data_IF_531448271605
#
_entry.id   IF_531448271605
#
_cell.length_a   1.000
_cell.length_b   1.000
_cell.length_c   1.000
_cell.angle_alpha   90.00
_cell.angle_beta   90.00
_cell.angle_gamma   90.00
#
_symmetry.space_group_name_H-M   'P 1'
#
loop_
_entity.id
_entity.type
_entity.pdbx_description
1 polymer ?
#
# COMPACT_ATOMS: atom_id res chain seq x y z
N UNK A 1 -11.12 20.37 -6.43
CA UNK A 1 -11.35 20.44 -5.28
C UNK A 1 -11.84 18.83 -4.40
N UNK A 2 -11.00 18.52 -3.98
CA UNK A 2 -11.51 17.12 -3.54
C UNK A 2 -12.46 17.28 -2.44
N UNK A 3 -13.61 16.40 -2.45
CA UNK A 3 -14.27 16.31 -1.78
C UNK A 3 -14.72 14.87 -0.70
N UNK A 4 -14.57 15.31 1.08
CA UNK A 4 -14.93 14.49 1.89
C UNK A 4 -15.77 13.49 1.69
N UNK A 5 -15.57 12.52 1.76
CA UNK A 5 -16.99 11.12 1.66
C UNK A 5 -17.93 11.22 3.40
N UNK A 6 -17.25 12.25 4.30
CA UNK A 6 -18.52 12.11 5.20
C UNK A 6 -18.55 13.97 5.52
N UNK A 7 -20.08 13.77 6.16
CA UNK A 7 -20.29 15.51 6.27
C UNK A 7 -19.91 15.77 7.66
N UNK A 8 -19.75 17.17 7.93
CA UNK A 8 -19.88 17.56 9.27
C UNK A 8 -20.47 17.23 10.50
N UNK A 9 -21.58 17.00 10.08
CA UNK A 9 -22.97 16.17 10.91
C UNK A 9 -22.74 14.83 10.99
N UNK A 10 -22.22 13.93 9.63
CA UNK A 10 -21.62 12.66 10.36
C UNK A 10 -20.23 12.54 10.94
N UNK A 11 -19.75 13.26 11.28
CA UNK A 11 -18.17 13.50 11.92
C UNK A 11 -18.39 13.72 13.19
N UNK A 12 -19.28 14.90 13.75
CA UNK A 12 -19.92 14.74 14.80
C UNK A 12 -20.73 13.52 15.75
N UNK A 13 -21.16 12.72 14.73
CA UNK A 13 -22.39 11.96 15.19
C UNK A 13 -20.88 11.01 15.51
N UNK A 14 -19.88 10.52 14.90
CA UNK A 14 -18.40 9.75 15.24
C UNK A 14 -18.16 9.96 16.27
N UNK A 15 -17.55 11.63 16.72
CA UNK A 15 -16.63 11.92 17.53
C UNK A 15 -17.56 11.64 19.11
N UNK A 16 -18.87 11.51 19.02
CA UNK A 16 -19.82 11.42 20.47
C UNK A 16 -19.57 10.08 20.91
N UNK A 17 -18.36 9.38 20.40
CA UNK A 17 -18.62 8.13 20.37
C UNK A 17 -17.09 7.61 20.70
N UNK A 18 -16.16 8.32 19.31
CA UNK A 18 -14.77 8.04 19.45
C UNK A 18 -14.65 9.38 19.00
N UNK A 19 -13.57 9.46 20.19
CA UNK A 19 -12.55 11.02 20.07
C UNK A 19 -11.80 11.03 18.58
N UNK A 20 -11.65 11.77 18.00
CA UNK A 20 -10.71 12.60 17.39
C UNK A 20 -8.88 12.75 18.09
N UNK A 21 -7.67 12.25 17.26
CA UNK A 21 -8.00 11.70 15.80
C UNK A 21 -8.24 10.65 15.41
N UNK A 22 -8.72 9.93 14.27
CA UNK A 22 -9.10 8.59 13.92
C UNK A 22 -9.21 8.64 12.93
N UNK A 23 -8.71 7.27 11.99
CA UNK A 23 -9.05 6.72 10.55
C UNK A 23 -10.15 6.79 10.22
N UNK A 24 -10.45 6.99 9.39
CA UNK A 24 -11.94 6.56 8.75
C UNK A 24 -11.56 6.00 7.29
N UNK A 25 -12.99 5.20 6.75
CA UNK A 25 -12.48 4.39 5.63
C UNK A 25 -14.08 4.15 4.98
N UNK A 26 -14.00 5.05 3.84
CA UNK A 26 -15.17 4.34 2.68
C UNK A 26 -15.16 2.89 2.45
N UNK A 27 -16.18 2.26 2.97
CA UNK A 27 -16.29 0.61 2.44
C UNK A 27 -16.99 0.56 1.25
N UNK A 28 -17.44 1.50 0.63
CA UNK A 28 -18.38 1.48 -0.58
C UNK A 28 -17.28 1.93 -1.54
N UNK A 29 -16.37 3.12 -1.49
CA UNK A 29 -15.32 3.23 -2.39
C UNK A 29 -14.63 2.52 -2.33
N UNK A 30 -14.01 1.11 -1.04
CA UNK A 30 -13.11 0.62 -1.58
C UNK A 30 -13.88 -0.79 -1.97
N UNK A 31 -14.72 -1.10 -2.41
CA UNK A 31 -15.18 -2.25 -2.84
C UNK A 31 -15.93 -2.18 -4.33
N UNK A 32 -16.01 -0.89 -4.54
CA UNK A 32 -16.58 -0.10 -6.08
C UNK A 32 -14.85 0.22 -6.83
N UNK A 33 -14.07 0.15 -5.92
CA UNK A 33 -12.25 -0.03 -6.90
C UNK A 33 -12.38 -1.17 -7.05
N UNK A 34 -11.64 -1.67 -6.36
CA UNK A 34 -11.75 -3.27 -6.76
C UNK A 34 -12.59 -3.75 -7.45
N UNK A 35 -13.85 -3.68 -7.37
CA UNK A 35 -14.67 -4.37 -8.95
C UNK A 35 -13.92 -3.34 -10.27
N UNK A 36 -13.98 -2.05 -9.62
CA UNK A 36 -13.72 -1.74 -11.46
C UNK A 36 -12.00 -1.99 -11.56
N UNK A 37 -11.31 -2.38 -10.54
CA UNK A 37 -10.26 -3.21 -11.36
C UNK A 37 -10.65 -4.09 -12.01
N UNK A 38 -10.71 -5.57 -11.12
CA UNK A 38 -11.41 -6.20 -11.83
C UNK A 38 -12.17 -6.47 -13.42
N UNK A 39 -12.60 -5.33 -13.43
CA UNK A 39 -13.07 -5.06 -14.69
C UNK A 39 -12.57 -4.98 -15.52
N UNK A 40 -11.65 -3.75 -15.70
CA UNK A 40 -10.39 -3.55 -15.92
C UNK A 40 -9.40 -4.45 -16.68
N UNK A 41 -9.09 -5.57 -16.18
CA UNK A 41 -8.19 -7.00 -16.06
C UNK A 41 -9.39 -7.72 -16.68
N UNK A 42 -10.53 -7.84 -16.71
CA UNK A 42 -11.56 -8.95 -17.25
C UNK A 42 -11.05 -9.73 -18.27
N UNK A 43 -10.30 -9.25 -19.33
CA UNK A 43 -9.92 -9.77 -20.54
C UNK A 43 -8.90 -11.03 -19.98
N UNK A 44 -8.34 -11.09 -18.96
CA UNK A 44 -6.95 -12.24 -18.90
C UNK A 44 -8.04 -13.02 -17.45
N UNK A 45 -8.33 -14.25 -17.83
CA UNK A 45 -9.06 -15.23 -17.33
C UNK A 45 -8.33 -15.28 -15.92
N UNK A 46 -6.97 -15.09 -15.88
CA UNK A 46 -6.35 -15.72 -14.23
C UNK A 46 -5.71 -14.24 -13.78
N UNK A 47 -6.68 -12.77 -14.11
CA UNK A 47 -6.20 -11.90 -13.32
C UNK A 47 -6.83 -12.17 -11.44
N UNK A 48 -5.58 -11.75 -10.83
CA UNK A 48 -5.53 -11.80 -9.43
C UNK A 48 -5.30 -10.68 -8.79
N UNK A 49 -5.60 -9.87 -8.18
CA UNK A 49 -5.32 -8.61 -6.96
C UNK A 49 -4.92 -9.43 -5.77
N UNK A 50 -3.52 -9.10 -5.15
CA UNK A 50 -3.27 -9.50 -3.95
C UNK A 50 -2.70 -8.08 -3.39
N UNK A 51 -3.84 -7.64 -2.62
CA UNK A 51 -3.57 -6.17 -1.73
C UNK A 51 -2.41 -6.68 -0.99
N UNK A 52 -1.73 -5.43 -1.02
CA UNK A 52 -0.45 -5.02 -0.05
C UNK A 52 -0.68 -4.65 1.19
N UNK A 53 -0.69 -5.84 1.93
CA UNK A 53 -1.02 -5.61 3.22
C UNK A 53 -0.40 -4.55 3.97
N UNK A 54 0.70 -4.17 4.14
CA UNK A 54 1.74 -3.14 4.04
C UNK A 54 0.12 -1.82 4.29
N UNK A 55 0.12 -1.60 3.14
CA UNK A 55 -0.48 -0.35 3.07
C UNK A 55 -1.67 0.12 4.35
N UNK A 56 -2.48 -1.03 4.39
CA UNK A 56 -3.44 -0.66 5.92
C UNK A 56 -3.72 -2.40 6.10
N UNK A 57 -2.61 -2.48 7.37
CA UNK A 57 -2.88 -3.81 8.27
C UNK A 57 -4.48 -3.87 8.97
N UNK A 58 -5.38 -3.89 8.50
CA UNK A 58 -6.47 -3.90 9.30
C UNK A 58 -7.56 -5.06 9.04
N UNK A 59 -7.60 -6.59 9.70
CA UNK A 59 -8.64 -7.09 9.70
C UNK A 59 -10.11 -6.95 9.03
N UNK A 60 -10.47 -6.51 9.06
CA UNK A 60 -12.14 -5.53 8.56
C UNK A 60 -12.06 -5.37 6.91
N UNK A 61 -10.29 -4.66 6.89
CA UNK A 61 -10.32 -4.03 5.48
C UNK A 61 -9.87 -5.18 4.78
N UNK A 62 -8.97 -6.51 5.30
CA UNK A 62 -8.78 -7.01 4.43
C UNK A 62 -10.12 -8.50 4.06
N UNK A 63 -10.89 -8.42 5.11
CA UNK A 63 -12.19 -9.18 5.08
C UNK A 63 -13.07 -8.62 3.58
N UNK A 64 -13.02 -7.07 3.52
CA UNK A 64 -13.80 -6.64 2.31
C UNK A 64 -13.04 -7.03 1.28
N UNK A 65 -12.04 -7.01 1.42
CA UNK A 65 -11.01 -7.05 -0.04
C UNK A 65 -11.30 -8.28 -0.35
N UNK A 66 -11.51 -9.26 0.03
CA UNK A 66 -11.25 -10.93 0.23
C UNK A 66 -12.60 -11.04 -0.17
N UNK A 67 -13.87 -10.58 0.11
CA UNK A 67 -14.86 -10.86 -0.37
C UNK A 67 -15.28 -10.30 -1.71
N UNK A 68 -14.31 -9.53 -2.09
CA UNK A 68 -14.00 -8.53 -3.66
C UNK A 68 -13.07 -9.44 -4.71
N UNK A 69 -12.75 -10.92 -3.92
CA UNK A 69 -11.93 -11.99 -4.52
C UNK A 69 -10.61 -11.34 -4.63
N UNK A 70 -10.14 -10.41 -4.30
CA UNK A 70 -8.58 -10.10 -3.90
C UNK A 70 -7.70 -11.12 -2.72
N UNK A 71 -6.94 -11.47 -3.00
CA UNK A 71 -5.49 -12.31 -2.00
C UNK A 71 -5.06 -10.96 -1.41
N UNK A 72 -3.79 -11.59 -0.70
CA UNK A 72 -3.03 -10.45 0.47
C UNK A 72 -1.62 -10.79 -0.40
N UNK A 73 -0.68 -9.86 -0.34
CA UNK A 73 0.82 -9.36 -0.48
C UNK A 73 1.04 -9.28 0.58
N UNK A 74 2.27 -10.17 1.17
CA UNK A 74 2.54 -10.01 2.69
C UNK A 74 4.02 -10.02 2.85
N UNK A 75 4.43 -9.08 3.57
CA UNK A 75 5.56 -8.71 3.72
C UNK A 75 6.97 -9.09 4.92
N UNK A 76 5.99 -9.94 5.50
CA UNK A 76 6.45 -9.68 6.79
C UNK A 76 5.37 -11.13 7.91
N UNK A 77 6.74 -11.82 8.90
CA UNK A 77 5.75 -12.50 9.82
C UNK A 77 4.30 -11.90 10.54
N UNK A 78 4.40 -11.21 10.60
CA UNK A 78 3.07 -10.63 11.22
C UNK A 78 2.05 -10.74 9.99
N UNK A 79 2.21 -10.36 8.69
CA UNK A 79 1.30 -10.21 7.70
C UNK A 79 0.88 -11.06 7.30
N UNK A 80 1.77 -12.45 7.43
CA UNK A 80 1.19 -13.77 7.08
C UNK A 80 0.04 -14.41 7.97
N UNK A 81 0.65 -14.59 9.62
CA UNK A 81 -0.15 -14.46 10.61
C UNK A 81 -1.41 -13.64 10.52
N UNK A 82 -1.90 -12.54 9.81
CA UNK A 82 -2.89 -11.69 10.17
C UNK A 82 -3.67 -12.53 8.47
N UNK A 83 -2.68 -12.80 7.52
CA UNK A 83 -3.52 -13.23 6.41
C UNK A 83 -4.27 -14.54 6.67
N UNK A 84 -3.23 -15.32 7.64
CA UNK A 84 -4.31 -16.84 7.71
C UNK A 84 -5.05 -16.78 8.50
N UNK A 85 -4.86 -16.06 9.95
CA UNK A 85 -6.11 -15.48 10.55
C UNK A 85 -7.55 -15.39 9.73
N UNK A 86 -7.38 -14.40 8.84
CA UNK A 86 -8.41 -13.81 7.87
C UNK A 86 -8.70 -15.09 6.92
N UNK A 87 -8.27 -16.12 7.49
CA UNK A 87 -8.76 -17.30 5.97
C UNK A 87 -8.30 -17.48 4.81
N UNK A 88 -6.82 -16.54 4.30
CA UNK A 88 -6.40 -16.51 2.91
C UNK A 88 -5.72 -17.47 3.48
N UNK A 89 -5.75 -18.46 2.05
CA UNK A 89 -4.66 -19.78 2.24
C UNK A 89 -4.47 -20.23 0.79
N UNK A 90 -3.03 -20.91 0.77
CA UNK A 90 -2.08 -21.05 -0.87
C UNK A 90 -2.14 -20.19 -1.29
N UNK A 91 -2.70 -20.02 -2.86
CA UNK A 91 -2.95 -19.12 -4.02
C UNK A 91 -3.50 -17.92 -3.73
N UNK A 92 -3.99 -17.60 -2.42
CA UNK A 92 -4.34 -16.55 -1.74
C UNK A 92 -3.56 -15.56 -1.03
N UNK A 93 -2.07 -16.44 -1.15
CA UNK A 93 -1.56 -15.24 -0.21
C UNK A 93 0.32 -15.52 -1.19
N UNK A 94 0.46 -13.76 -1.86
CA UNK A 94 1.77 -13.89 -2.26
C UNK A 94 2.57 -13.20 -0.79
N UNK A 95 3.80 -13.73 -0.98
CA UNK A 95 4.71 -13.39 0.06
C UNK A 95 6.07 -13.08 -0.58
N UNK A 96 6.43 -11.09 -0.37
CA UNK A 96 6.75 -10.50 -1.33
C UNK A 96 8.15 -9.76 0.01
N UNK A 97 9.13 -10.11 0.39
CA UNK A 97 9.77 -9.79 1.52
C UNK A 97 11.23 -9.58 0.99
N UNK A 98 11.91 -9.13 1.93
CA UNK A 98 13.22 -8.39 1.00
C UNK A 98 14.27 -8.52 2.73
N UNK A 99 15.59 -9.63 2.22
CA UNK A 99 16.50 -9.65 3.44
C UNK A 99 15.30 -10.49 4.67
N UNK A 100 15.03 -11.67 3.84
CA UNK A 100 13.71 -12.50 4.72
C UNK A 100 14.60 -13.51 5.62
N UNK A 101 13.94 -13.61 6.85
CA UNK A 101 14.04 -14.22 7.86
C UNK A 101 13.62 -15.67 8.02
N UNK A 102 14.43 -16.58 8.57
CA UNK A 102 14.24 -18.14 8.25
C UNK A 102 12.88 -18.68 8.39
N UNK A 103 12.56 -18.00 9.62
CA UNK A 103 11.10 -18.12 10.33
C UNK A 103 10.24 -17.25 9.42
N UNK A 104 10.13 -16.59 8.60
CA UNK A 104 9.22 -16.11 7.37
C UNK A 104 8.88 -17.12 6.41
N UNK A 105 10.02 -17.68 5.49
CA UNK A 105 10.14 -18.46 4.52
C UNK A 105 9.28 -19.46 5.20
N UNK A 106 9.98 -20.62 6.37
CA UNK A 106 9.44 -21.43 7.57
C UNK A 106 7.45 -21.07 7.48
N UNK A 107 6.77 -20.05 7.47
CA UNK A 107 5.98 -19.70 7.90
C UNK A 107 5.24 -20.04 6.23
N UNK A 108 5.69 -19.21 5.38
CA UNK A 108 5.11 -18.72 4.25
C UNK A 108 5.10 -20.53 3.27
N UNK A 109 5.90 -21.01 3.92
CA UNK A 109 5.69 -22.15 2.68
C UNK A 109 4.68 -23.40 3.38
N UNK A 110 4.46 -23.34 4.72
CA UNK A 110 3.62 -23.90 5.71
C UNK A 110 2.36 -23.55 5.10
N UNK A 111 1.57 -22.11 5.23
CA UNK A 111 0.44 -21.81 4.55
C UNK A 111 0.01 -21.73 3.16
N UNK A 112 1.31 -22.77 2.29
CA UNK A 112 1.48 -22.73 0.97
C UNK A 112 1.37 -21.72 0.47
N UNK A 113 1.86 -20.64 0.63
CA UNK A 113 2.06 -19.25 0.22
C UNK A 113 2.62 -19.12 -1.23
N UNK A 114 2.32 -18.26 -2.50
CA UNK A 114 3.39 -18.09 -3.19
C UNK A 114 4.42 -17.11 -2.93
N UNK A 115 5.77 -17.68 -2.77
CA UNK A 115 6.75 -16.70 -2.25
C UNK A 115 7.37 -16.77 -3.49
N UNK A 116 7.53 -15.01 -3.46
CA UNK A 116 8.83 -14.31 -4.63
C UNK A 116 10.13 -13.70 -3.51
N UNK A 117 11.42 -14.83 -4.38
CA UNK A 117 12.30 -14.45 -3.95
C UNK A 117 12.83 -13.49 -4.79
N UNK A 118 13.65 -12.37 -3.63
CA UNK A 118 14.24 -11.03 -4.14
C UNK A 118 15.87 -10.99 -5.07
N UNK A 119 16.27 -11.98 -4.13
CA UNK A 119 17.84 -12.03 -4.67
C UNK A 119 17.96 -13.73 -4.82
N UNK A 120 18.88 -13.95 -5.67
CA UNK A 120 19.59 -15.14 -6.43
C UNK A 120 19.92 -15.84 -5.13
N UNK A 121 20.71 -15.38 -4.10
CA UNK A 121 20.85 -16.03 -2.92
C UNK A 121 19.90 -16.59 -1.62
N UNK A 122 18.88 -16.22 -2.01
CA UNK A 122 17.18 -16.58 -1.73
C UNK A 122 17.79 -18.08 -2.19
N UNK A 123 17.84 -18.24 -3.28
CA UNK A 123 17.26 -20.01 -3.33
C UNK A 123 18.18 -21.03 -2.72
N UNK A 124 19.14 -20.38 -2.46
CA UNK A 124 19.94 -21.51 -0.99
C UNK A 124 19.07 -21.58 0.38
N UNK A 125 18.87 -20.32 0.73
CA UNK A 125 19.05 -19.87 1.86
C UNK A 125 17.36 -20.33 2.32
N UNK A 126 16.11 -19.99 1.21
CA UNK A 126 14.70 -20.78 1.19
C UNK A 126 15.25 -22.39 1.54
N UNK A 127 16.02 -23.06 0.61
CA UNK A 127 16.05 -24.58 0.54
C UNK A 127 16.41 -25.07 2.24
N UNK A 128 18.16 -24.65 2.41
CA UNK A 128 18.07 -24.68 3.47
C UNK A 128 17.26 -24.46 4.95
N UNK A 129 16.16 -23.41 5.17
CA UNK A 129 15.36 -22.56 6.14
C UNK A 129 14.25 -23.58 6.05
N UNK A 130 13.29 -24.04 4.98
CA UNK A 130 12.05 -24.29 4.61
C UNK A 130 11.96 -25.67 3.72
N UNK A 131 13.20 -26.30 2.78
CA UNK A 131 12.98 -26.70 1.83
C UNK A 131 12.51 -25.95 0.34
N UNK A 132 12.76 -26.45 -0.90
CA UNK A 132 11.73 -25.54 -2.27
C UNK A 132 10.30 -26.06 -2.23
N UNK A 133 9.68 -25.27 -2.40
CA UNK A 133 8.13 -25.31 -2.72
C UNK A 133 8.60 -26.09 -4.02
N UNK A 134 6.96 -26.29 -4.55
CA UNK A 134 6.73 -26.93 -5.95
C UNK A 134 5.87 -25.37 -6.76
N UNK A 135 5.75 -24.24 -6.38
CA UNK A 135 5.80 -23.14 -6.59
C UNK A 135 6.40 -22.03 -6.56
N UNK A 136 6.58 -21.16 -7.49
CA UNK A 136 8.10 -19.86 -7.05
C UNK A 136 8.25 -18.55 -7.92
N UNK A 137 8.11 -17.92 -7.11
CA UNK A 137 7.69 -16.66 -7.95
C UNK A 137 9.61 -16.02 -8.10
N UNK A 138 9.99 -15.43 -8.74
CA UNK A 138 11.42 -14.80 -8.83
C UNK A 138 10.90 -13.15 -8.97
N UNK A 139 11.13 -12.53 -8.13
CA UNK A 139 11.73 -10.61 -8.78
C UNK A 139 12.76 -10.55 -9.32
N UNK A 140 12.56 -9.62 -10.76
CA UNK A 140 13.51 -9.22 -11.72
C UNK A 140 13.35 -7.90 -11.90
N UNK A 141 14.87 -7.05 -11.90
CA UNK A 141 15.15 -5.67 -11.48
C UNK A 141 16.34 -5.55 -12.93
N UNK A 142 14.97 -5.20 -13.84
CA UNK A 142 15.81 -4.94 -14.93
C UNK A 142 17.05 -3.74 -15.16
N UNK A 143 17.23 -3.27 -14.09
CA UNK A 143 18.56 -2.19 -14.35
C UNK A 143 18.15 -1.08 -15.04
N UNK A 144 18.73 -0.08 -15.18
CA UNK A 144 18.90 1.14 -15.81
C UNK A 144 18.15 2.21 -15.34
N UNK A 145 17.75 3.16 -15.68
CA UNK A 145 16.69 4.36 -15.49
C UNK A 145 15.19 3.72 -15.99
N UNK A 146 14.50 3.99 -15.77
CA UNK A 146 13.09 4.24 -15.40
C UNK A 146 12.24 5.66 -15.84
N UNK A 147 12.53 6.24 -17.05
CA UNK A 147 11.71 7.18 -16.99
C UNK A 147 10.14 7.52 -16.85
N UNK A 148 9.49 7.03 -16.53
CA UNK A 148 8.11 7.51 -16.30
C UNK A 148 7.88 7.15 -14.95
N UNK A 149 8.72 7.04 -14.18
CA UNK A 149 8.50 7.39 -12.51
C UNK A 149 8.44 8.31 -11.96
N UNK A 150 7.72 8.52 -10.54
CA UNK A 150 8.22 9.67 -9.71
C UNK A 150 9.50 9.79 -8.79
N UNK A 151 9.85 10.38 -8.42
CA UNK A 151 11.47 10.32 -7.61
C UNK A 151 11.62 9.41 -6.83
N UNK A 152 10.36 8.85 -6.41
CA UNK A 152 10.82 7.84 -5.16
C UNK A 152 11.55 6.49 -5.41
N UNK A 153 11.92 6.15 -6.95
CA UNK A 153 12.33 4.86 -7.50
C UNK A 153 12.69 4.91 -8.94
N UNK A 154 13.20 5.69 -9.32
CA UNK A 154 13.87 6.71 -10.95
C UNK A 154 14.71 5.64 -11.35
N UNK A 155 15.50 5.12 -10.61
CA UNK A 155 16.91 4.13 -10.84
C UNK A 155 16.79 2.77 -10.42
N UNK A 156 15.59 1.58 -11.14
CA UNK A 156 16.12 0.71 -10.83
C UNK A 156 17.67 -0.31 -10.37
N UNK A 157 18.52 0.33 -10.89
CA UNK A 157 20.01 0.33 -10.89
C UNK A 157 19.97 0.52 -9.54
N UNK A 158 19.86 1.12 -8.78
CA UNK A 158 20.35 1.53 -7.50
C UNK A 158 19.33 1.48 -6.47
N UNK A 159 18.27 0.23 -6.59
CA UNK A 159 17.28 -0.35 -6.19
C UNK A 159 17.55 -1.66 -5.38
N UNK A 160 17.46 -1.87 -4.21
CA UNK A 160 18.12 -3.10 -3.36
C UNK A 160 16.96 -4.11 -3.78
N UNK A 161 16.48 -4.46 -4.64
CA UNK A 161 15.31 -5.26 -5.09
C UNK A 161 15.86 -5.92 -6.33
N UNK A 162 15.59 -7.65 -6.46
CA UNK A 162 15.20 -8.05 -7.46
C UNK A 162 17.02 -8.36 -7.97
N UNK A 163 16.99 -9.65 -9.05
CA UNK A 163 17.60 -10.51 -9.71
C UNK A 163 17.97 -9.48 -10.85
N UNK A 164 19.15 -9.49 -11.48
CA UNK A 164 19.10 -9.00 -12.83
C UNK A 164 19.19 -10.32 -14.03
N UNK A 165 18.92 -9.70 -15.03
CA UNK A 165 18.67 -10.52 -15.95
C UNK A 165 19.29 -11.73 -15.91
N UNK A 166 20.29 -12.16 -16.36
CA UNK A 166 21.34 -13.22 -16.11
C UNK A 166 21.19 -14.16 -15.38
N UNK A 167 21.16 -13.24 -13.72
CA UNK A 167 20.44 -13.91 -12.35
C UNK A 167 19.20 -14.62 -12.70
N UNK A 168 18.36 -13.94 -13.08
CA UNK A 168 16.81 -14.99 -13.11
C UNK A 168 16.61 -16.07 -13.66
N UNK A 169 17.39 -15.87 -15.25
CA UNK A 169 17.50 -16.86 -16.74
C UNK A 169 18.25 -18.18 -15.22
N UNK A 170 19.11 -17.99 -14.67
CA UNK A 170 19.82 -19.01 -14.09
C UNK A 170 19.17 -19.67 -12.86
N UNK A 171 18.34 -18.65 -12.29
CA UNK A 171 17.55 -19.23 -11.35
C UNK A 171 16.25 -20.32 -11.34
N UNK A 172 15.83 -19.59 -12.59
CA UNK A 172 14.63 -20.54 -12.95
C UNK A 172 14.99 -21.73 -13.60
N UNK A 173 16.70 -21.76 -14.08
CA UNK A 173 17.17 -23.44 -13.89
C UNK A 173 17.54 -24.30 -13.43
N UNK A 174 17.63 -23.47 -12.11
CA UNK A 174 18.22 -24.11 -10.87
C UNK A 174 16.75 -25.01 -9.81
N UNK A 175 16.09 -23.51 -10.13
CA UNK A 175 14.71 -24.00 -9.14
C UNK A 175 13.60 -25.13 -10.09
N UNK A 176 13.84 -24.77 -11.57
CA UNK A 176 13.59 -26.31 -12.35
C UNK A 176 14.08 -27.83 -12.27
N UNK A 177 15.52 -27.42 -11.83
CA UNK A 177 16.43 -29.05 -11.24
C UNK A 177 15.75 -29.01 -10.08
N UNK A 178 15.72 -28.33 -9.16
CA UNK A 178 15.32 -28.56 -7.90
C UNK A 178 13.58 -29.01 -7.88
N UNK A 179 12.98 -29.39 -9.19
CA UNK A 179 11.51 -29.81 -8.51
C UNK A 179 10.26 -29.36 -8.61
N UNK A 180 10.85 -27.55 -8.97
CA UNK A 180 9.48 -26.55 -8.95
C UNK A 180 8.83 -26.92 -10.23
N UNK A 181 7.60 -26.85 -10.55
CA UNK A 181 6.23 -27.13 -11.32
C UNK A 181 5.84 -25.81 -11.52
N UNK A 182 5.80 -24.82 -10.79
CA UNK A 182 4.97 -23.71 -11.51
C UNK A 182 5.74 -22.46 -11.21
N UNK A 183 6.00 -21.01 -11.57
CA UNK A 183 6.61 -20.13 -11.80
C UNK A 183 6.07 -19.14 -12.31
N UNK A 184 6.26 -18.08 -11.58
CA UNK A 184 5.81 -16.53 -11.73
C UNK A 184 7.48 -15.82 -11.33
N UNK A 185 6.95 -14.74 -12.32
CA UNK A 185 7.86 -14.05 -12.44
C UNK A 185 7.31 -11.81 -11.72
N UNK A 186 7.78 -11.40 -11.49
CA UNK A 186 7.49 -10.16 -10.15
C UNK A 186 8.39 -9.18 -10.42
N UNK A 187 8.18 -7.66 -10.59
CA UNK A 187 8.76 -6.62 -10.32
C UNK A 187 8.13 -5.50 -10.18
N UNK A 188 9.06 -4.79 -9.34
CA UNK A 188 8.53 -3.49 -8.33
C UNK A 188 9.60 -2.38 -9.07
N UNK A 189 9.14 -1.44 -9.71
CA UNK A 189 9.91 -0.15 -10.66
C UNK A 189 9.44 0.92 -9.84
N UNK A 190 8.55 1.35 -9.45
CA UNK A 190 8.50 2.49 -9.15
C UNK A 190 7.13 2.78 -7.91
N UNK A 191 6.44 3.44 -7.66
CA UNK A 191 5.66 4.11 -6.38
C UNK A 191 5.06 5.26 -6.97
N UNK A 192 3.73 5.31 -6.64
CA UNK A 192 2.70 6.84 -7.03
C UNK A 192 2.69 7.16 -7.94
N UNK A 193 3.51 6.39 -9.22
CA UNK A 193 3.34 6.80 -10.47
C UNK A 193 2.00 7.15 -11.09
N UNK A 194 1.93 8.62 -11.66
CA UNK A 194 0.58 8.77 -11.79
C UNK A 194 0.29 9.44 -13.52
N UNK A 195 0.20 8.06 -14.18
CA UNK A 195 0.27 8.00 -15.71
C UNK A 195 -0.40 6.64 -15.46
N UNK A 196 -1.06 6.92 -17.08
CA UNK A 196 -1.52 5.35 -17.37
C UNK A 196 -0.66 4.62 -18.49
N UNK A 197 0.58 4.94 -19.17
CA UNK A 197 1.48 4.32 -19.30
C UNK A 197 2.48 3.51 -18.79
N UNK A 198 2.59 3.66 -17.20
CA UNK A 198 3.58 2.69 -16.26
C UNK A 198 3.20 1.28 -16.24
N UNK A 199 2.20 0.91 -16.06
CA UNK A 199 2.11 -0.31 -15.93
C UNK A 199 1.84 -1.18 -17.91
N UNK A 200 1.45 -0.49 -19.11
CA UNK A 200 1.69 -1.12 -20.12
C UNK A 200 3.23 -1.16 -20.30
N UNK A 201 4.22 -0.23 -20.06
CA UNK A 201 5.90 -0.19 -19.63
C UNK A 201 6.21 -1.10 -19.15
N UNK A 202 5.70 -1.40 -17.45
CA UNK A 202 6.24 -2.47 -16.93
C UNK A 202 5.58 -3.45 -17.72
N UNK A 203 4.51 -3.80 -17.99
CA UNK A 203 4.43 -5.19 -18.64
C UNK A 203 5.00 -5.55 -19.77
N UNK A 204 5.29 -4.95 -20.75
CA UNK A 204 6.49 -4.68 -21.90
C UNK A 204 7.44 -5.46 -21.29
N UNK A 205 8.01 -4.83 -20.64
CA UNK A 205 9.74 -5.28 -20.17
C UNK A 205 9.09 -6.63 -19.15
N UNK A 206 8.37 -7.16 -18.60
CA UNK A 206 8.50 -8.41 -18.13
C UNK A 206 7.62 -9.58 -18.92
N UNK A 207 6.90 -9.35 -19.95
CA UNK A 207 6.90 -10.30 -21.32
C UNK A 207 7.49 -10.49 -21.91
N UNK A 208 8.43 -9.47 -22.58
CA UNK A 208 9.74 -9.68 -23.29
C UNK A 208 10.54 -10.69 -22.61
N UNK A 209 10.83 -10.49 -21.51
CA UNK A 209 11.66 -10.95 -20.74
C UNK A 209 11.22 -12.68 -20.20
N UNK A 210 10.09 -12.70 -19.99
CA UNK A 210 9.15 -14.07 -20.07
C UNK A 210 9.34 -14.79 -21.39
N UNK A 211 9.25 -14.00 -22.62
CA UNK A 211 9.31 -15.07 -23.61
C UNK A 211 11.09 -15.49 -23.92
N UNK A 212 12.28 -14.59 -23.36
CA UNK A 212 13.43 -14.90 -23.40
C UNK A 212 14.48 -16.17 -22.34
N UNK A 213 13.04 -15.97 -21.36
CA UNK A 213 13.28 -16.91 -19.65
C UNK A 213 12.84 -18.37 -20.76
N UNK A 214 11.76 -18.49 -21.20
CA UNK A 214 11.06 -19.38 -21.85
C UNK A 214 12.26 -20.28 -23.07
N UNK A 215 12.52 -19.59 -23.92
CA UNK A 215 13.46 -19.92 -24.85
C UNK A 215 15.08 -20.63 -24.60
N UNK A 216 15.18 -19.82 -23.38
CA UNK A 216 16.77 -19.89 -22.87
C UNK A 216 16.85 -21.43 -21.87
N UNK A 217 15.52 -21.42 -21.38
CA UNK A 217 15.49 -22.44 -20.08
C UNK A 217 14.59 -23.17 -20.18
N UNK A 218 13.44 -23.32 -20.85
CA UNK A 218 12.51 -24.05 -21.30
C UNK A 218 11.39 -23.91 -20.39
N UNK A 219 11.56 -23.18 -19.04
CA UNK A 219 10.51 -23.07 -18.25
C UNK A 219 9.33 -21.81 -18.70
N UNK A 220 7.76 -22.18 -18.97
CA UNK A 220 7.10 -21.23 -19.52
C UNK A 220 6.44 -20.78 -18.08
N UNK A 221 6.28 -19.54 -17.62
CA UNK A 221 5.42 -18.95 -17.05
C UNK A 221 4.11 -19.08 -16.50
N UNK A 222 3.72 -19.40 -15.32
CA UNK A 222 1.81 -19.49 -15.46
C UNK A 222 1.36 -17.94 -14.67
N UNK A 223 2.52 -17.02 -14.05
CA UNK A 223 1.44 -15.73 -14.00
C UNK A 223 3.02 -14.90 -14.43
N UNK A 224 2.62 -13.77 -14.25
CA UNK A 224 3.53 -12.34 -14.30
C UNK A 224 2.39 -11.50 -13.47
N UNK A 225 3.65 -11.16 -12.21
CA UNK A 225 2.93 -9.68 -11.17
C UNK A 225 3.43 -8.86 -11.63
N UNK A 226 2.78 -7.51 -11.99
CA UNK A 226 3.02 -6.58 -12.34
C UNK A 226 3.04 -5.75 -10.81
N UNK A 227 2.73 -5.85 -9.60
CA UNK A 227 3.30 -5.37 -8.42
C UNK A 227 2.26 -4.23 -8.39
N UNK A 228 2.72 -3.08 -7.43
CA UNK A 228 2.24 -2.40 -7.17
C UNK A 228 2.97 -0.94 -8.15
N UNK A 229 2.44 0.04 -7.37
CA UNK A 229 3.05 1.52 -8.53
C UNK A 229 1.99 2.43 -8.70
N UNK A 230 0.78 2.15 -9.32
CA UNK A 230 0.06 2.86 -9.61
C UNK A 230 -0.05 3.74 -8.90
N UNK A 231 -0.53 5.22 -8.77
CA UNK A 231 -0.58 6.40 -7.93
C UNK A 231 -1.85 6.69 -7.82
N UNK A 232 -2.05 7.89 -7.18
CA UNK A 232 -3.24 8.97 -6.63
C UNK A 232 -2.76 10.11 -6.96
N UNK A 233 -3.69 10.94 -7.25
CA UNK A 233 -3.22 12.29 -7.58
C UNK A 233 -3.56 12.89 -5.78
N UNK A 234 -2.68 13.49 -5.51
CA UNK A 234 -2.66 13.69 -3.93
C UNK A 234 -2.96 15.78 -4.40
N UNK A 235 -2.44 16.03 -5.34
CA UNK A 235 -2.91 17.19 -5.20
C UNK A 235 -4.08 17.86 -5.86
N UNK A 236 -5.12 18.13 -5.54
CA UNK A 236 -6.29 18.87 -6.28
C UNK A 236 -6.64 19.21 -7.76
N UNK A 237 -4.92 19.60 -8.23
CA UNK A 237 -4.74 20.18 -9.74
C UNK A 237 -4.32 18.97 -11.13
N UNK A 238 -4.27 17.84 -10.40
CA UNK A 238 -3.73 16.61 -11.32
C UNK A 238 -4.94 15.64 -11.38
N UNK A 239 -5.25 14.86 -12.71
CA UNK A 239 -6.05 14.39 -12.78
C UNK A 239 -5.66 13.28 -12.57
N UNK A 240 -6.27 12.30 -12.10
CA UNK A 240 -6.35 10.44 -12.04
C UNK A 240 -5.86 9.58 -13.08
N UNK A 241 -5.48 8.24 -12.89
CA UNK A 241 -5.19 6.98 -13.31
C UNK A 241 -6.39 6.69 -13.53
N UNK A 242 -6.82 6.34 -15.13
CA UNK A 242 -7.79 5.76 -15.60
C UNK A 242 -7.38 4.00 -15.76
N UNK A 243 -7.97 3.21 -14.56
CA UNK A 243 -7.38 1.77 -14.59
C UNK A 243 -7.79 0.91 -15.81
N UNK A 244 -9.15 1.69 -16.52
CA UNK A 244 -9.42 0.97 -17.49
C UNK A 244 -8.88 1.53 -18.70
N UNK A 245 -8.11 2.78 -18.69
CA UNK A 245 -7.43 2.46 -19.93
C UNK A 245 -5.61 1.93 -19.95
N UNK A 246 -5.61 1.64 -18.37
CA UNK A 246 -4.09 1.31 -17.99
C UNK A 246 -4.47 -0.61 -18.05
N UNK A 247 -5.48 -0.86 -17.45
CA UNK A 247 -5.88 -2.50 -18.42
C UNK A 247 -5.63 -2.73 -19.99
N UNK A 248 -6.57 -1.93 -20.46
CA UNK A 248 -6.17 -2.24 -22.14
C UNK A 248 -5.01 -1.96 -22.42
N UNK A 249 -3.86 -0.77 -21.91
CA UNK A 249 -2.98 -0.94 -22.38
C UNK A 249 -2.22 -2.14 -21.73
N UNK A 250 -2.22 -2.43 -21.19
CA UNK A 250 -1.65 -3.68 -20.63
C UNK A 250 -2.12 -5.09 -21.54
N UNK A 251 -3.50 -5.20 -21.67
CA UNK A 251 -4.19 -6.19 -22.95
C UNK A 251 -3.43 -5.74 -24.21
N UNK A 252 -3.26 -5.10 -24.70
CA UNK A 252 -2.62 -4.69 -26.08
C UNK A 252 -1.12 -5.35 -26.16
N UNK A 253 -0.44 -5.20 -25.32
CA UNK A 253 1.12 -5.75 -24.94
C UNK A 253 0.83 -7.01 -24.59
N UNK A 254 0.18 -7.83 -24.02
CA UNK A 254 -0.23 -9.20 -23.82
C UNK A 254 -0.74 -10.00 -25.25
N UNK A 255 -1.24 -9.36 -25.39
CA UNK A 255 -1.69 -9.86 -27.37
C UNK A 255 -0.86 -9.79 -28.26
N UNK A 256 0.49 -8.66 -28.06
CA UNK A 256 1.94 -8.59 -29.09
C UNK A 256 2.74 -9.58 -28.39
N UNK A 257 2.68 -9.45 -27.30
CA UNK A 257 4.22 -10.53 -27.03
C UNK A 257 3.85 -11.73 -26.79
N UNK A 258 2.83 -11.43 -25.44
CA UNK A 258 3.00 -13.38 -24.99
C UNK A 258 2.34 -13.87 -25.71
N UNK A 259 1.43 -13.72 -26.70
CA UNK A 259 0.03 -14.31 -27.52
C UNK A 259 0.93 -15.56 -28.54
N UNK A 260 1.60 -14.79 -29.51
CA UNK A 260 2.24 -15.25 -30.50
C UNK A 260 4.02 -16.27 -29.62
N UNK A 261 4.30 -15.73 -28.42
CA UNK A 261 4.59 -17.09 -28.19
C UNK A 261 4.41 -17.98 -27.43
N UNK A 262 3.00 -18.82 -27.32
CA UNK A 262 2.71 -19.62 -27.15
C UNK A 262 2.39 -19.24 -25.40
N UNK A 263 2.15 -18.08 -24.80
CA UNK A 263 2.23 -17.50 -23.54
C UNK A 263 0.67 -17.38 -23.28
N UNK A 264 -0.21 -17.02 -23.99
CA UNK A 264 -1.37 -16.68 -24.23
C UNK A 264 -2.46 -16.94 -23.48
N UNK A 265 -2.03 -17.83 -21.92
CA UNK A 265 -2.18 -18.51 -20.79
C UNK A 265 -1.62 -17.93 -19.53
N UNK A 266 -0.67 -17.30 -19.70
CA UNK A 266 -0.44 -16.30 -18.43
C UNK A 266 -1.26 -15.83 -17.54
N UNK A 267 -1.29 -15.74 -16.33
CA UNK A 267 -1.92 -15.23 -15.74
C UNK A 267 -1.41 -13.87 -14.74
N UNK A 268 -2.45 -12.57 -15.16
CA UNK A 268 -1.60 -11.37 -14.61
C UNK A 268 -1.68 -11.13 -13.40
N UNK A 269 -1.09 -11.07 -12.45
CA UNK A 269 -1.37 -10.82 -10.95
C UNK A 269 -1.13 -9.01 -10.58
N UNK A 270 -1.35 -8.30 -9.90
CA UNK A 270 -1.37 -7.01 -9.08
C UNK A 270 -0.99 -7.02 -7.90
N UNK A 271 -0.34 -5.91 -7.35
CA UNK A 271 -0.04 -6.06 -5.48
C UNK A 271 -0.73 -4.32 -5.28
N UNK A 272 -1.32 -4.20 -5.77
CA UNK A 272 -1.99 -2.49 -5.70
C UNK A 272 -2.35 -2.37 -3.94
N UNK A 273 -1.61 -1.26 -3.31
CA UNK A 273 -1.58 -0.74 -2.00
C UNK A 273 -2.69 0.64 -1.80
N UNK A 274 -1.59 1.60 -2.78
CA UNK A 274 -2.21 3.11 -2.38
C UNK A 274 -3.58 3.30 -3.32
N UNK A 275 -3.39 2.66 -4.73
CA UNK A 275 -4.65 2.84 -5.82
C UNK A 275 -5.58 1.91 -5.20
N UNK A 276 -5.46 1.34 -4.36
CA UNK A 276 -6.79 0.60 -3.92
C UNK A 276 -7.59 1.31 -2.55
N UNK A 277 -6.72 1.61 -1.72
CA UNK A 277 -7.43 2.15 -0.48
C UNK A 277 -7.19 3.96 -0.35
N UNK A 278 -5.88 4.45 -0.78
CA UNK A 278 -6.00 5.82 -0.14
C UNK A 278 -7.01 6.99 -0.43
N UNK A 279 -7.41 7.00 -1.52
CA UNK A 279 -8.61 7.79 -1.65
C UNK A 279 -10.20 7.98 -0.82
N UNK A 280 -10.10 6.25 -0.68
CA UNK A 280 -11.06 5.85 0.49
C UNK A 280 -10.60 5.85 2.03
N UNK A 281 -9.77 6.59 2.17
CA UNK A 281 -9.48 6.65 3.75
C UNK A 281 -9.16 8.07 4.38
N UNK A 282 -9.57 9.06 4.98
CA UNK A 282 -9.25 10.23 5.62
C UNK A 282 -8.36 9.73 7.07
N UNK A 283 -8.10 11.04 7.73
CA UNK A 283 -7.62 11.07 9.42
C UNK A 283 -8.62 12.28 9.38
N UNK A 284 -9.20 12.18 10.56
CA UNK A 284 -10.02 13.50 10.75
C UNK A 284 -9.39 13.86 11.89
N UNK A 285 -9.35 15.08 12.77
CA UNK A 285 -9.02 15.88 13.59
C UNK A 285 -9.52 17.03 13.73
N UNK A 286 -9.53 17.33 15.20
CA UNK A 286 -9.60 18.94 15.50
C UNK A 286 -8.90 19.89 15.80
N UNK A 287 -9.07 21.11 15.54
CA UNK A 287 -7.93 22.42 15.77
C UNK A 287 -8.53 22.51 17.32
N UNK A 288 -7.09 22.71 17.66
CA UNK A 288 -6.72 22.74 19.44
C UNK A 288 -6.34 23.80 19.98
N UNK A 289 -5.49 23.83 19.25
CA UNK A 289 -4.73 25.54 19.52
C UNK A 289 -4.41 26.44 17.79
N UNK A 290 -4.21 27.48 18.45
CA UNK A 290 -3.54 28.47 17.29
C UNK A 290 -2.27 28.86 18.25
N UNK A 291 -1.28 29.64 17.47
CA UNK A 291 -0.26 30.10 17.40
C UNK A 291 0.30 31.43 16.75
N UNK A 292 0.13 32.53 16.80
CA UNK A 292 0.81 33.90 16.14
C UNK A 292 2.25 34.03 16.70
N UNK A 293 3.07 34.16 15.66
CA UNK A 293 4.23 34.43 15.87
C UNK A 293 4.61 34.84 14.78
N UNK A 294 6.55 33.89 13.81
CA UNK A 294 6.27 34.74 12.26
C UNK A 294 5.50 34.13 11.72
N UNK A 295 4.37 33.14 11.96
CA UNK A 295 3.50 32.69 10.97
C UNK A 295 2.74 32.29 11.85
N UNK A 296 1.35 31.82 11.39
CA UNK A 296 -0.07 31.58 11.82
C UNK A 296 0.15 29.97 11.98
N UNK A 297 0.27 29.29 12.87
CA UNK A 297 -0.01 28.51 13.27
C UNK A 297 -1.49 27.68 13.84
N UNK A 298 -1.51 26.45 13.02
CA UNK A 298 -3.08 25.64 13.82
C UNK A 298 -2.62 24.55 14.60
N UNK A 299 -2.95 24.26 15.35
CA UNK A 299 -2.18 23.30 15.81
C UNK A 299 -3.62 21.97 16.32
N UNK A 300 -3.94 21.01 15.68
CA UNK A 300 -4.39 19.60 15.79
C UNK A 300 -4.27 18.88 16.71
N UNK A 301 -5.07 18.16 17.63
CA UNK A 301 -5.30 16.90 18.07
C UNK A 301 -4.32 15.93 17.37
N UNK A 302 -4.64 15.42 16.04
CA UNK A 302 -3.63 14.58 15.27
C UNK A 302 -1.99 15.10 15.26
N UNK A 303 -0.91 14.56 14.97
CA UNK A 303 0.33 14.73 14.78
C UNK A 303 0.96 13.65 13.89
N UNK A 304 2.46 13.76 13.47
CA UNK A 304 2.78 12.79 12.62
C UNK A 304 2.79 11.30 12.63
N UNK A 305 2.67 10.79 14.30
CA UNK A 305 2.66 9.59 14.86
C UNK A 305 0.82 8.68 13.89
N UNK A 306 0.09 9.22 13.76
CA UNK A 306 -0.89 9.33 12.51
C UNK A 306 -0.95 9.45 11.44
N UNK A 307 -0.13 10.03 10.75
CA UNK A 307 0.07 10.40 9.74
C UNK A 307 2.03 11.29 8.97
N UNK A 308 2.31 10.16 9.14
CA UNK A 308 4.22 10.45 9.32
C UNK A 308 4.61 11.12 7.52
N UNK A 309 3.89 11.07 6.28
CA UNK A 309 4.23 10.99 5.51
C UNK A 309 4.94 12.61 5.12
N UNK A 310 3.46 13.35 5.71
CA UNK A 310 3.91 15.12 5.59
C UNK A 310 5.28 15.40 6.08
N UNK A 311 5.54 14.90 7.18
CA UNK A 311 6.65 15.40 8.08
C UNK A 311 7.75 14.68 7.45
N UNK A 312 8.18 13.09 6.87
CA UNK A 312 9.47 12.66 6.49
C UNK A 312 9.30 12.62 4.93
N UNK A 313 8.68 12.78 4.08
CA UNK A 313 8.40 12.83 2.66
C UNK A 313 8.32 14.41 2.14
N UNK A 314 7.42 15.37 2.81
CA UNK A 314 7.10 16.51 2.25
C UNK A 314 5.79 16.27 1.71
N UNK A 315 5.56 14.79 1.66
CA UNK A 315 3.68 14.32 0.91
C UNK A 315 3.28 15.64 1.42
N UNK A 316 2.33 16.04 0.29
CA UNK A 316 0.99 16.90 0.23
C UNK A 316 -0.39 15.51 0.69
N UNK A 317 -1.25 16.08 1.55
CA UNK A 317 -2.31 16.02 1.66
C UNK A 317 -3.55 17.05 1.32
N UNK A 318 -4.64 17.13 0.85
CA UNK A 318 -5.38 17.85 0.88
C UNK A 318 -6.11 17.85 2.18
N UNK A 319 -6.55 19.10 2.34
CA UNK A 319 -7.27 19.51 3.89
C UNK A 319 -8.92 20.18 3.81
N UNK A 320 -9.66 19.54 4.19
CA UNK A 320 -11.31 20.34 4.22
C UNK A 320 -11.22 20.69 5.40
N UNK A 321 -12.02 21.71 5.54
CA UNK A 321 -12.82 22.18 6.80
C UNK A 321 -13.98 22.16 6.94
N UNK A 322 -14.83 21.10 7.89
CA UNK A 322 -15.84 20.44 7.55
C UNK A 322 -17.07 21.43 8.23
N UNK A 323 -17.98 21.87 7.27
CA UNK A 323 -18.41 23.07 7.96
C UNK A 323 -18.30 24.43 6.56
N UNK A 324 -17.08 24.61 6.52
CA UNK A 324 -16.38 25.60 5.90
C UNK A 324 -15.68 25.41 4.16
N UNK A 325 -16.51 24.66 3.77
CA UNK A 325 -16.14 24.04 2.26
C UNK A 325 -16.47 24.84 1.24
N UNK A 326 -17.38 25.82 1.52
CA UNK A 326 -17.30 26.98 0.81
C UNK A 326 -16.99 28.41 0.89
N UNK A 327 -15.79 28.00 2.07
CA UNK A 327 -15.57 30.23 2.26
C UNK A 327 -14.13 30.04 1.60
N UNK A 328 -13.74 31.64 1.81
CA UNK A 328 -12.94 31.50 1.11
C UNK A 328 -11.72 30.98 1.51
N UNK A 329 -10.82 30.53 1.19
CA UNK A 329 -9.53 30.09 1.56
C UNK A 329 -8.26 31.15 1.28
N UNK A 330 -8.38 32.37 2.31
CA UNK A 330 -7.85 34.06 2.35
C UNK A 330 -6.70 33.57 3.61
N UNK A 331 -6.88 32.81 4.23
CA UNK A 331 -6.21 32.51 5.60
C UNK A 331 -4.88 31.53 5.52
N UNK A 332 -3.52 31.90 5.32
CA UNK A 332 -2.49 31.48 5.65
C UNK A 332 -1.85 30.95 6.96
N UNK A 333 -1.86 29.18 6.86
CA UNK A 333 -1.58 28.98 8.18
C UNK A 333 0.07 27.53 7.70
N UNK A 334 0.22 27.30 8.39
CA UNK A 334 0.63 26.24 9.08
C UNK A 334 0.07 24.96 9.86
N UNK A 335 -0.27 23.86 9.38
CA UNK A 335 -1.42 23.10 10.31
C UNK A 335 0.32 21.82 10.78
N UNK A 336 -0.16 22.22 12.21
CA UNK A 336 1.16 21.03 12.84
C UNK A 336 0.04 20.62 13.92
N UNK A 337 1.24 19.47 14.16
CA UNK A 337 0.94 18.43 15.23
C UNK A 337 1.79 18.52 16.85
N UNK A 338 1.22 17.59 17.56
CA UNK A 338 2.18 17.85 19.34
C UNK A 338 3.34 17.43 19.24
N UNK A 339 4.18 16.82 18.10
CA UNK A 339 5.50 16.20 19.05
C UNK A 339 6.94 17.77 18.60
N UNK A 340 7.77 16.88 19.44
CA UNK A 340 8.65 18.06 19.78
C UNK A 340 9.85 17.92 18.53
N UNK A 341 8.79 17.75 17.40
CA UNK A 341 9.51 17.69 16.18
C UNK A 341 9.07 18.96 15.10
N UNK A 342 10.24 19.85 14.91
CA UNK A 342 9.81 20.66 13.54
C UNK A 342 8.79 20.48 12.73
N UNK A 343 8.98 19.26 11.66
CA UNK A 343 8.54 18.63 10.96
C UNK A 343 7.35 17.92 11.09
N UNK A 344 6.54 18.25 12.26
CA UNK A 344 5.65 17.64 12.75
C UNK A 344 4.30 18.48 11.99
N UNK A 345 4.24 18.82 10.69
CA UNK A 345 3.32 19.66 9.77
C UNK A 345 2.51 18.82 9.05
N UNK A 346 1.18 18.96 8.67
CA UNK A 346 0.21 18.51 7.43
C UNK A 346 0.61 19.46 6.26
N UNK A 347 0.60 20.78 6.83
CA UNK A 347 0.65 21.49 5.44
C UNK A 347 1.41 22.87 6.34
N UNK A 348 1.82 23.56 5.46
CA UNK A 348 2.83 24.16 5.33
C UNK A 348 2.62 25.47 4.22
N UNK A 349 2.25 26.58 4.61
CA UNK A 349 1.83 28.29 4.09
C UNK A 349 0.41 27.56 3.30
N UNK A 350 -0.16 26.75 3.65
CA UNK A 350 -1.44 26.24 3.10
C UNK A 350 -2.82 27.52 3.46
N UNK A 351 -2.90 27.80 2.08
CA UNK A 351 -4.22 28.78 2.20
C UNK A 351 -5.41 27.77 2.52
N UNK A 352 -6.25 28.06 3.79
CA UNK A 352 -7.67 27.28 3.98
C UNK A 352 -8.32 28.90 4.19
N UNK A 353 -10.00 28.24 4.65
CA UNK A 353 -10.69 29.20 4.99
C UNK A 353 -10.22 29.56 6.70
N UNK A 354 -11.29 30.72 7.24
CA UNK A 354 -10.47 31.14 8.76
C UNK A 354 -10.54 29.82 9.98
N UNK A 355 -9.73 29.31 10.44
CA UNK A 355 -10.26 28.78 11.80
C UNK A 355 -10.21 29.30 12.63
N UNK A 356 -11.56 28.43 13.43
CA UNK A 356 -12.11 28.71 14.78
C UNK A 356 -11.39 27.50 15.64
N UNK A 357 -11.36 27.51 16.81
CA UNK A 357 -11.04 26.07 17.71
C UNK A 357 -11.83 25.28 17.69
N UNK A 358 -11.88 24.40 17.57
CA UNK A 358 -12.85 23.15 17.47
C UNK A 358 -13.11 22.56 16.64
N UNK A 359 -12.69 23.22 15.02
CA UNK A 359 -13.38 22.90 13.84
C UNK A 359 -12.52 21.28 13.57
N UNK A 360 -13.34 20.98 12.73
CA UNK A 360 -12.77 19.60 12.13
C UNK A 360 -12.58 18.98 11.17
N UNK A 361 -11.49 18.97 11.07
CA UNK A 361 -10.39 18.76 9.51
C UNK A 361 -10.84 17.57 9.16
N UNK A 362 -10.44 17.30 8.09
CA UNK A 362 -10.09 16.13 7.01
C UNK A 362 -8.73 16.38 6.41
N UNK A 363 -8.21 15.16 6.53
CA UNK A 363 -7.17 15.01 6.09
C UNK A 363 -6.90 14.09 4.82
N UNK A 364 -7.23 14.45 3.21
CA UNK A 364 -7.79 13.41 2.44
C UNK A 364 -6.38 12.42 2.09
N UNK A 365 -7.25 11.36 1.44
CA UNK A 365 -5.91 10.26 0.65
C UNK A 365 -5.09 9.38 1.99
N UNK A 366 -5.97 9.35 3.17
CA UNK A 366 -4.94 8.38 4.34
C UNK A 366 -5.49 7.08 4.10
N UNK A 367 -6.00 6.71 3.06
CA UNK A 367 -6.31 5.32 3.52
C UNK A 367 -5.34 4.20 3.38
N UNK A 368 -4.35 4.24 2.30
CA UNK A 368 -3.23 3.68 2.86
C UNK A 368 -1.81 4.40 2.83
N UNK A 369 -1.01 3.42 3.16
CA UNK A 369 0.49 3.75 4.14
C UNK A 369 -0.07 5.53 5.01
N UNK A 370 -1.55 5.71 5.64
CA UNK A 370 -1.64 6.33 7.18
C UNK A 370 -1.33 5.71 8.58
N UNK A 371 -2.03 4.83 8.51
CA UNK A 371 -2.11 4.57 10.02
C UNK A 371 -0.96 3.47 10.01
N UNK A 372 -0.72 3.15 9.24
CA UNK A 372 -0.03 1.42 8.74
C UNK A 372 1.69 2.24 9.07
N UNK A 373 1.75 3.45 8.70
CA UNK A 373 3.11 4.22 8.61
C UNK A 373 3.37 4.43 10.52
N UNK A 374 2.42 4.75 10.85
CA UNK A 374 2.99 5.59 12.11
C UNK A 374 3.60 4.68 13.46
N UNK A 375 4.32 5.57 14.02
CA UNK A 375 5.11 5.51 14.64
C UNK A 375 4.81 5.86 16.43
N UNK A 376 5.57 5.51 17.27
CA UNK A 376 5.24 6.10 18.65
C UNK A 376 6.97 6.97 18.84
N UNK A 377 6.45 8.26 18.76
CA UNK A 377 7.52 8.99 18.88
C UNK A 377 6.90 10.03 20.28
N UNK A 378 7.77 10.87 20.98
CA UNK A 378 6.87 11.40 22.50
C UNK A 378 5.97 10.95 23.36
N UNK A 379 5.73 9.74 23.21
CA UNK A 379 5.21 8.58 23.89
C UNK A 379 3.72 9.03 23.47
N UNK A 380 3.33 9.61 22.62
CA UNK A 380 2.35 9.55 21.25
C UNK A 380 1.41 8.54 21.02
N UNK A 381 0.22 8.32 21.14
CA UNK A 381 -0.03 6.80 21.14
C UNK A 381 -0.99 6.60 19.99
N UNK A 382 -1.36 5.73 19.02
CA UNK A 382 -1.63 5.63 17.36
C UNK A 382 -3.51 6.22 18.03
N UNK A 383 -4.28 6.24 17.01
CA UNK A 383 -5.73 6.57 16.75
C UNK A 383 -5.84 5.73 16.74
N UNK A 384 -7.59 5.65 16.37
CA UNK A 384 -8.91 4.69 16.27
C UNK A 384 -8.65 4.31 14.47
N UNK A 385 -9.04 3.42 14.01
CA UNK A 385 -9.65 2.84 13.04
C UNK A 385 -11.15 2.87 12.81
N UNK A 386 -11.97 3.71 12.60
CA UNK A 386 -13.66 3.46 11.65
C UNK A 386 -13.89 3.16 10.60
N UNK A 387 -14.38 2.35 10.46
CA UNK A 387 -15.36 1.93 8.65
C UNK A 387 -16.50 2.69 8.95
N UNK A 388 -16.42 3.61 7.70
CA UNK A 388 -18.23 3.94 7.02
C UNK A 388 -18.48 3.05 6.16
N UNK A 389 -19.87 2.38 6.60
CA UNK A 389 -20.56 1.14 5.96
C UNK A 389 -21.31 2.11 4.85
N UNK A 390 -22.02 1.27 3.86
CA UNK A 390 -22.90 2.03 2.66
C UNK A 390 -23.94 2.09 3.23
N UNK A 391 -24.63 1.52 4.04
CA UNK A 391 -25.87 2.45 4.75
C UNK A 391 -25.91 3.94 5.70
N UNK A 392 -24.77 4.36 5.90
CA UNK A 392 -24.53 5.71 6.52
C UNK A 392 -24.17 5.02 7.87
N UNK A 393 -24.46 3.76 8.75
CA UNK A 393 -23.20 3.90 9.81
C UNK A 393 -22.01 3.53 10.03
N UNK A 394 -21.46 3.87 11.06
CA UNK A 394 -20.20 3.51 11.11
C UNK A 394 -19.60 2.36 12.51
N UNK A 395 -18.60 1.90 12.05
CA UNK A 395 -18.05 0.62 13.04
C UNK A 395 -16.76 1.01 13.25
N UNK A 396 -16.64 0.99 14.80
CA UNK A 396 -14.73 0.78 15.24
C UNK A 396 -14.39 -0.19 14.99
N UNK A 397 -13.08 -0.50 14.22
CA UNK A 397 -12.34 -1.52 13.43
C UNK A 397 -10.87 -1.19 14.05
N UNK A 398 -10.67 -0.79 14.63
CA UNK A 398 -9.55 -0.74 15.21
C UNK A 398 -9.81 0.86 16.82
N UNK A 399 -9.82 -0.15 17.89
CA UNK A 399 -9.66 1.07 19.33
C UNK A 399 -8.13 1.38 19.01
N UNK A 400 -8.34 2.65 19.89
CA UNK A 400 -6.99 4.03 20.00
C UNK A 400 -5.84 2.78 21.22
N UNK A 401 -4.55 3.33 20.97
CA UNK A 401 -3.84 2.86 21.54
C UNK A 401 -3.90 3.37 23.29
N UNK A 402 -3.56 2.74 24.09
CA UNK A 402 -3.73 3.11 25.41
C UNK A 402 -2.51 2.95 26.27
N UNK A 403 -1.96 3.78 26.92
CA UNK A 403 -0.90 4.05 28.10
C UNK A 403 -0.38 2.86 28.18
N UNK A 404 -1.37 1.55 28.62
CA UNK A 404 -1.00 -0.01 28.49
C UNK A 404 -0.07 -0.83 27.75
N UNK A 405 -1.02 -0.41 26.45
CA UNK A 405 -0.28 -0.66 24.91
C UNK A 405 0.94 -0.41 24.90
N UNK A 406 1.12 1.33 25.35
CA UNK A 406 2.02 1.27 24.69
C UNK A 406 3.67 1.06 25.98
N UNK A 407 3.26 0.65 27.04
CA UNK A 407 3.58 0.17 27.77
C UNK A 407 3.83 -2.03 28.15
N UNK A 408 3.39 -2.36 27.11
CA UNK A 408 3.11 -3.50 27.39
C UNK A 408 4.43 -4.32 26.86
N UNK A 409 5.63 -3.66 26.79
CA UNK A 409 6.49 -4.54 26.28
C UNK A 409 7.67 -4.36 28.10
N UNK A 410 7.74 -3.08 28.58
CA UNK A 410 8.27 -2.41 29.54
C UNK A 410 7.52 -3.03 31.05
N UNK A 411 6.16 -3.34 30.68
CA UNK A 411 5.54 -3.33 32.49
C UNK A 411 6.13 -3.94 33.30
N UNK A 412 6.91 -4.67 33.10
CA UNK A 412 7.91 -5.56 33.96
C UNK A 412 9.30 -5.45 34.53
N UNK A 413 9.35 -3.94 34.14
CA UNK A 413 10.53 -3.59 34.42
C UNK A 413 10.81 -2.08 34.98
N UNK A 414 9.85 -1.91 35.64
CA UNK A 414 9.76 -0.24 36.60
C UNK A 414 10.57 -0.25 37.14
N UNK A 415 10.98 -1.49 38.39
CA UNK A 415 11.53 -1.72 39.49
C UNK A 415 13.23 -1.83 39.11
N UNK A 416 13.71 -1.72 38.44
CA UNK A 416 15.19 -1.24 37.83
C UNK A 416 15.73 -1.27 38.76
N UNK A 417 16.71 -2.08 39.80
CA UNK A 417 17.83 -1.86 40.00
C UNK A 417 19.18 -1.49 39.43
N UNK A 418 19.64 -0.72 39.30
CA UNK A 418 20.86 -0.60 38.64
C UNK A 418 22.16 -0.62 38.84
#
# INVERSE_FOLDING_TARGET
>A
MKTPFITKAKAEEIIKEIPTPFHIYDEKGIRENARKLYKAFSWNKGFKEYFAVKATPNPTILKILKEEGCGTDCSSLTELMMSDKMGFKGDEIMFSSNDTPAEEFVLAKKLNATINLDDFTHIDFLEKSAGIPEKICCRFNPGGKFSISTTIMDNPGDAKYGMTKDQIIEAYKILKAKGVKRFGMHAFLASNTVTNEYYPTLAKILFETAVEIKEKTGVKLDFINLSGGVGIPYTPDKEPNDIMVIGEGVRKVYEEVLVPAGMGDVAIFTELGRFMLAPYGHLVTTAIHEKHTHKEYIGVDACAVNLMRPAMYGAYHHITVLGKENEPCDHKYDVTGSLCENNDKFAIDRMLPKIDMGDIFVIHDTGAHGFAMGYNYNGKLKSAEVLLRPDGSFKLIRRAETPEDYFATIKDFWDVEL
#
